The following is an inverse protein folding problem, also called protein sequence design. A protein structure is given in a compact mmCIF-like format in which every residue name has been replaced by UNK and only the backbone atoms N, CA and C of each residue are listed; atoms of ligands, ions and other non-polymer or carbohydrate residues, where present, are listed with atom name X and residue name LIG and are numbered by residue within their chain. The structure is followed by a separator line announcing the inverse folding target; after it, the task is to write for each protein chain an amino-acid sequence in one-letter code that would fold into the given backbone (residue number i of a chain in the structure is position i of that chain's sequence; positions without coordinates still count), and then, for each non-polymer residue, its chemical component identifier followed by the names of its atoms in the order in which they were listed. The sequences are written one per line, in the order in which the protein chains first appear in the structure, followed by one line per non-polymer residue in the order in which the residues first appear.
data_IF_816088220942
#
_entry.id   IF_816088220942
#
_cell.length_a   1.000
_cell.length_b   1.000
_cell.length_c   1.000
_cell.angle_alpha   90.00
_cell.angle_beta   90.00
_cell.angle_gamma   90.00
#
_symmetry.space_group_name_H-M   'P 1'
#
loop_
_entity.id
_entity.type
_entity.pdbx_description
1 polymer ?
#
# COMPACT_ATOMS: atom_id res chain seq x y z
N UNK A 1 30.26 5.01 -8.92
CA UNK A 1 29.04 5.70 -9.03
C UNK A 1 27.44 5.33 -8.49
N UNK A 2 27.48 6.16 -7.29
CA UNK A 2 26.18 5.46 -6.60
C UNK A 2 24.99 6.51 -7.03
N UNK A 3 23.71 5.77 -7.15
CA UNK A 3 22.31 6.09 -8.04
C UNK A 3 21.70 6.30 -6.78
N UNK A 4 20.93 7.51 -6.62
CA UNK A 4 20.25 8.07 -5.16
C UNK A 4 18.86 8.37 -5.29
N UNK A 5 18.07 7.64 -5.24
CA UNK A 5 16.53 7.85 -5.94
C UNK A 5 15.97 8.78 -4.12
N UNK A 6 15.24 9.25 -3.97
CA UNK A 6 14.15 9.87 -2.93
C UNK A 6 12.90 9.02 -2.96
N UNK A 7 12.45 8.74 -1.61
CA UNK A 7 11.27 8.26 -1.89
C UNK A 7 10.28 8.23 -2.62
N UNK A 8 9.98 9.80 -2.77
CA UNK A 8 8.55 10.54 -3.29
C UNK A 8 8.71 10.16 -4.71
N UNK A 9 10.53 10.64 -5.43
CA UNK A 9 10.73 9.63 -6.70
C UNK A 9 10.11 7.98 -7.10
N UNK A 10 10.51 7.50 -5.59
CA UNK A 10 10.27 6.13 -5.89
C UNK A 10 8.99 5.83 -6.19
N UNK A 11 8.31 6.26 -5.40
CA UNK A 11 6.88 6.22 -4.86
C UNK A 11 6.04 7.04 -6.73
N UNK A 12 6.58 7.86 -7.27
CA UNK A 12 5.99 8.12 -8.55
C UNK A 12 6.21 7.45 -9.14
N UNK A 13 7.21 6.67 -9.45
CA UNK A 13 7.82 5.85 -10.36
C UNK A 13 6.87 4.18 -10.33
N UNK A 14 6.37 4.23 -8.91
CA UNK A 14 5.73 2.69 -8.74
C UNK A 14 4.31 3.13 -9.20
N UNK A 15 3.19 4.41 -8.79
CA UNK A 15 2.37 4.82 -9.40
C UNK A 15 2.20 4.84 -10.79
N UNK A 16 3.05 5.42 -11.64
CA UNK A 16 3.32 5.49 -13.41
C UNK A 16 3.47 4.24 -13.92
N UNK A 17 3.94 3.08 -13.13
CA UNK A 17 3.77 1.52 -13.78
C UNK A 17 2.71 0.99 -13.96
N UNK A 18 2.60 1.34 -12.40
CA UNK A 18 0.96 0.26 -11.80
C UNK A 18 0.07 0.52 -12.29
N UNK A 19 -0.70 2.01 -12.41
CA UNK A 19 -1.36 2.55 -12.94
C UNK A 19 -1.22 3.39 -14.18
N UNK A 20 -0.62 2.57 -15.15
CA UNK A 20 -0.89 3.46 -16.52
C UNK A 20 -2.25 4.52 -16.83
N UNK A 21 -3.53 3.89 -16.73
CA UNK A 21 -4.68 4.05 -17.07
C UNK A 21 -5.90 4.37 -15.96
N UNK A 22 -5.22 4.55 -14.72
CA UNK A 22 -5.56 4.91 -13.30
C UNK A 22 -6.04 4.06 -12.66
N UNK A 23 -6.07 4.36 -11.47
CA UNK A 23 -5.86 3.47 -9.93
C UNK A 23 -7.23 1.98 -10.21
N UNK A 24 -6.59 1.22 -9.43
CA UNK A 24 -7.29 -0.21 -9.69
C UNK A 24 -6.94 -0.53 -8.23
N UNK A 25 -7.95 -1.00 -7.59
CA UNK A 25 -7.63 -1.95 -6.11
C UNK A 25 -7.09 -3.28 -6.87
N UNK A 26 -5.93 -3.48 -5.74
CA UNK A 26 -5.31 -4.48 -6.11
C UNK A 26 -5.72 -5.47 -5.41
N UNK A 27 -6.63 -5.74 -4.78
CA UNK A 27 -7.56 -6.44 -4.02
C UNK A 27 -8.65 -7.10 -5.01
N UNK A 28 -9.42 -6.54 -5.59
CA UNK A 28 -10.15 -7.17 -6.52
C UNK A 28 -10.84 -6.41 -8.30
N UNK A 29 -9.51 -5.61 -8.29
CA UNK A 29 -9.02 -4.95 -9.76
C UNK A 29 -10.45 -3.66 -10.44
N UNK A 30 -11.10 -3.76 -9.11
CA UNK A 30 -12.33 -2.69 -9.59
C UNK A 30 -11.83 -1.49 -9.74
N UNK A 31 -11.85 -0.46 -10.84
CA UNK A 31 -11.93 0.97 -10.59
C UNK A 31 -12.29 1.77 -9.60
N UNK A 32 -13.27 1.11 -9.05
CA UNK A 32 -14.62 1.84 -8.26
C UNK A 32 -13.60 2.03 -6.88
N UNK A 33 -12.62 3.79 -6.96
CA UNK A 33 -11.92 4.07 -5.89
C UNK A 33 -11.67 5.40 -5.71
N UNK A 34 -11.78 5.81 -4.78
CA UNK A 34 -11.71 7.17 -4.19
C UNK A 34 -10.21 7.37 -3.79
N UNK A 35 -10.03 8.65 -3.58
CA UNK A 35 -8.60 9.07 -2.84
C UNK A 35 -9.04 9.52 -1.31
N UNK A 36 -8.04 9.24 -0.55
CA UNK A 36 -8.19 9.15 0.79
C UNK A 36 -7.72 9.97 1.66
N UNK A 37 -6.97 11.21 0.84
CA UNK A 37 -5.90 11.69 1.20
C UNK A 37 -4.21 11.19 1.47
N UNK A 38 -3.79 11.77 1.87
CA UNK A 38 -2.13 10.98 2.09
C UNK A 38 -1.70 10.51 3.41
N UNK A 39 -0.79 9.84 3.57
CA UNK A 39 -0.14 9.26 4.42
C UNK A 39 0.09 10.20 5.26
N UNK A 40 -0.11 10.63 6.90
CA UNK A 40 0.55 11.40 7.56
C UNK A 40 1.94 11.44 8.37
N UNK A 41 2.59 10.64 7.98
CA UNK A 41 4.53 10.39 8.09
C UNK A 41 4.84 10.41 6.83
N UNK A 42 4.02 10.58 5.86
CA UNK A 42 4.82 10.20 4.26
C UNK A 42 3.78 10.73 3.46
N UNK A 43 3.85 12.18 2.82
CA UNK A 43 2.78 12.97 2.26
C UNK A 43 2.92 12.55 0.93
N UNK A 44 4.17 11.51 0.65
CA UNK A 44 4.44 11.18 -1.13
C UNK A 44 3.23 10.26 -1.38
N UNK A 45 3.28 9.51 0.15
CA UNK A 45 2.14 8.27 -0.29
C UNK A 45 0.93 8.68 -0.11
N UNK A 46 0.16 8.35 -1.35
CA UNK A 46 -1.03 8.36 -1.68
C UNK A 46 -1.74 7.63 -0.42
N UNK A 47 -3.50 7.34 -0.33
CA UNK A 47 -4.25 6.47 0.16
C UNK A 47 -5.65 6.18 -0.26
N UNK A 48 -5.86 4.76 -0.65
CA UNK A 48 -6.88 4.74 -1.46
C UNK A 48 -8.38 4.12 -0.70
N UNK A 49 -8.91 4.36 -0.78
CA UNK A 49 -10.22 3.55 -0.65
C UNK A 49 -11.30 2.76 -1.94
N UNK A 50 -10.90 1.68 -2.01
CA UNK A 50 -11.79 0.63 -2.72
C UNK A 50 -13.69 0.84 -2.49
N UNK A 51 -14.19 1.47 -2.90
CA UNK A 51 -16.18 1.88 -2.50
C UNK A 51 -16.69 0.18 -2.96
N UNK A 52 -15.89 -0.79 -3.91
CA UNK A 52 -16.49 -1.94 -4.30
C UNK A 52 -16.13 -3.02 -3.26
N UNK A 53 -14.43 -3.16 -2.65
CA UNK A 53 -14.12 -4.11 -1.73
C UNK A 53 -14.23 -3.73 -0.15
N UNK A 54 -14.52 -2.50 -0.56
CA UNK A 54 -14.25 -1.64 1.40
C UNK A 54 -13.29 -1.81 1.84
N UNK A 55 -11.93 -1.91 1.05
CA UNK A 55 -11.21 -2.06 1.52
C UNK A 55 -10.12 -0.77 1.56
N UNK A 56 -9.24 -0.44 2.25
CA UNK A 56 -7.71 0.61 1.94
C UNK A 56 -6.76 -0.10 1.14
N UNK A 57 -5.98 0.98 0.25
CA UNK A 57 -4.34 0.40 0.15
C UNK A 57 -3.73 1.58 -0.50
N UNK A 58 -2.65 1.80 -0.69
CA UNK A 58 -1.73 2.61 -1.02
C UNK A 58 -0.79 2.24 -2.08
N UNK A 59 0.44 3.32 -2.53
CA UNK A 59 0.81 2.97 -4.04
C UNK A 59 1.78 1.87 -3.72
N UNK A 60 2.33 1.57 -2.82
CA UNK A 60 3.13 0.44 -1.97
C UNK A 60 2.48 -1.07 -2.07
N UNK A 61 1.18 -0.79 -1.87
CA UNK A 61 0.58 -2.36 -1.45
C UNK A 61 0.54 -3.48 -2.37
N UNK A 62 1.02 -4.30 -1.64
CA UNK A 62 1.49 -5.96 -2.59
C UNK A 62 2.73 -5.41 -3.59
N UNK A 63 3.99 -4.46 -2.77
CA UNK A 63 4.88 -4.07 -3.30
C UNK A 63 5.96 -4.32 -2.49
N UNK A 64 7.06 -5.34 -3.21
CA UNK A 64 8.35 -5.28 -1.79
C UNK A 64 8.88 -4.35 -0.91
N UNK A 65 8.03 -3.20 -1.17
CA UNK A 65 8.29 -1.65 -0.33
C UNK A 65 7.11 -1.61 0.74
N UNK A 66 6.38 -2.33 1.04
CA UNK A 66 4.99 -2.30 1.58
C UNK A 66 5.60 -2.21 3.18
N UNK A 67 7.05 -3.03 3.29
CA UNK A 67 7.40 -2.97 4.72
C UNK A 67 8.82 -2.39 5.00
N UNK A 68 9.32 -1.65 4.15
CA UNK A 68 10.16 -0.87 4.45
C UNK A 68 9.96 0.63 5.22
N UNK A 69 9.90 -0.05 6.78
CA UNK A 69 9.73 0.19 7.74
C UNK A 69 11.40 1.52 7.76
N UNK A 70 11.63 2.32 8.18
CA UNK A 70 13.03 2.42 8.31
C UNK A 70 13.65 2.07 9.39
N UNK A 71 14.53 1.03 9.76
CA UNK A 71 14.99 0.51 10.80
C UNK A 71 14.70 1.01 12.38
N UNK A 72 13.90 0.09 13.05
CA UNK A 72 14.45 -0.07 13.82
C UNK A 72 14.01 -1.55 14.22
N UNK A 73 15.29 -2.33 14.49
CA UNK A 73 15.81 -4.03 15.08
C UNK A 73 15.11 -5.03 14.77
N UNK A 74 16.06 -5.82 13.82
CA UNK A 74 15.87 -7.11 13.41
C UNK A 74 15.02 -8.14 15.12
N UNK A 75 14.70 -8.69 15.17
CA UNK A 75 14.01 -9.75 15.90
C UNK A 75 13.83 -11.34 15.14
N UNK A 76 14.76 -11.51 14.88
CA UNK A 76 14.96 -13.55 13.94
C UNK A 76 13.89 -13.91 14.56
N UNK A 77 12.87 -14.62 14.25
CA UNK A 77 12.26 -15.53 14.32
C UNK A 77 11.88 -16.14 13.22
N UNK A 78 12.69 -17.61 13.32
CA UNK A 78 12.58 -18.57 12.62
C UNK A 78 11.62 -19.33 12.55
N UNK A 79 10.34 -18.78 11.18
CA UNK A 79 9.34 -19.39 11.21
C UNK A 79 9.40 -19.55 9.53
N UNK A 80 9.41 -21.06 8.94
CA UNK A 80 8.89 -20.78 7.71
C UNK A 80 7.48 -20.21 7.39
N UNK A 81 7.50 -19.54 6.00
CA UNK A 81 6.08 -19.28 5.99
C UNK A 81 5.43 -20.69 5.34
N UNK A 82 4.08 -21.10 5.99
CA UNK A 82 3.27 -22.33 5.31
C UNK A 82 2.94 -21.84 4.12
N UNK A 83 2.81 -22.49 2.89
CA UNK A 83 2.23 -22.20 1.66
C UNK A 83 0.86 -21.39 1.73
N UNK A 84 0.90 -20.48 1.27
CA UNK A 84 -0.06 -19.02 1.58
C UNK A 84 -1.52 -19.85 1.44
N UNK A 85 -1.86 -19.77 2.52
CA UNK A 85 -3.71 -19.61 2.69
C UNK A 85 -3.48 -17.91 2.14
N UNK A 86 -4.45 -17.05 1.12
CA UNK A 86 -4.84 -16.12 0.86
C UNK A 86 -4.61 -15.74 2.35
N UNK A 87 -4.05 -14.19 2.63
CA UNK A 87 -4.73 -13.27 4.11
C UNK A 87 -5.90 -13.14 4.12
N UNK A 88 -6.85 -13.82 4.94
CA UNK A 88 -8.23 -13.09 4.97
C UNK A 88 -7.73 -11.72 5.21
N UNK A 89 -9.19 -10.60 4.33
CA UNK A 89 -8.94 -9.39 4.88
C UNK A 89 -8.68 -9.03 6.12
N UNK A 90 -7.31 -8.90 6.89
CA UNK A 90 -7.23 -8.02 8.09
C UNK A 90 -8.14 -6.46 7.40
N UNK A 91 -9.66 -6.74 8.54
CA UNK A 91 -10.55 -5.82 8.52
C UNK A 91 -10.09 -4.68 9.09
N UNK A 92 -9.07 -3.64 8.65
CA UNK A 92 -8.82 -2.40 9.56
C UNK A 92 -10.07 -2.01 10.18
N UNK A 93 -10.17 -1.83 11.13
CA UNK A 93 -11.81 -1.91 11.88
C UNK A 93 -12.03 -0.29 11.99
N UNK A 94 -12.56 -0.15 11.57
CA UNK A 94 -13.93 1.05 11.56
C UNK A 94 -13.37 2.44 12.69
N UNK A 95 -13.07 3.68 11.53
CA UNK A 95 -13.53 4.90 12.17
C UNK A 95 -14.16 5.59 11.06
N UNK A 96 -15.70 6.13 11.65
CA UNK A 96 -17.14 6.20 11.46
C UNK A 96 -16.11 7.46 10.27
N UNK A 97 -16.62 7.70 9.21
CA UNK A 97 -17.01 8.81 8.30
C UNK A 97 -18.06 9.57 8.54
N UNK A 98 -17.44 10.53 9.40
CA UNK A 98 -18.78 11.78 9.77
C UNK A 98 -18.54 12.77 8.65
N UNK A 99 -19.93 13.24 8.38
CA UNK A 99 -20.40 14.59 7.99
C UNK A 99 -20.31 14.63 6.42
#
# INVERSE_FOLDING_TARGET
MTLKLGDNQVVEQIRRHRWPNGVKCPYCGSSKVIEYGKAPRRPYLQRYFCTNCRRQFNDLTSTPLAEARGTAEHRAGNTLPLPQARPEPVCCRKRAWRG
#
